data_IF_522075447294
#
_entry.id   IF_522075447294
#
_cell.length_a   1.000
_cell.length_b   1.000
_cell.length_c   1.000
_cell.angle_alpha   90.00
_cell.angle_beta   90.00
_cell.angle_gamma   90.00
#
_symmetry.space_group_name_H-M   'P 1'
#
loop_
_entity.id
_entity.type
_entity.pdbx_description
1 polymer ?
#
# COMPACT_ATOMS: atom_id res chain seq x y z
N UNK A 1 15.30 13.56 24.55
CA UNK A 1 14.03 14.01 23.55
C UNK A 1 14.04 12.53 22.43
N UNK A 2 13.18 11.89 22.46
CA UNK A 2 13.06 10.82 20.69
C UNK A 2 12.25 11.82 19.69
N UNK A 3 12.98 11.86 19.17
CA UNK A 3 12.74 12.74 18.08
C UNK A 3 12.19 12.16 17.11
N UNK A 4 10.42 12.74 16.63
CA UNK A 4 9.70 11.76 15.83
C UNK A 4 10.28 11.08 14.31
N UNK A 5 10.54 10.01 14.39
CA UNK A 5 11.12 9.56 12.66
C UNK A 5 9.95 10.08 12.26
N UNK A 6 9.99 10.69 10.86
CA UNK A 6 9.43 11.07 9.92
C UNK A 6 9.33 10.21 8.69
N UNK A 7 8.98 8.93 8.83
CA UNK A 7 8.86 8.12 7.88
C UNK A 7 8.54 8.71 6.48
N UNK A 8 9.57 8.23 5.60
CA UNK A 8 8.77 8.90 4.29
C UNK A 8 7.43 8.19 4.00
N UNK A 9 6.60 8.98 3.45
CA UNK A 9 5.50 8.36 2.59
C UNK A 9 5.13 7.88 1.55
N UNK A 10 4.95 6.44 1.43
CA UNK A 10 4.89 5.44 0.46
C UNK A 10 3.83 5.62 -0.34
N UNK A 11 3.74 5.72 -1.78
CA UNK A 11 2.48 5.38 -2.48
C UNK A 11 2.85 3.83 -3.03
N UNK A 12 1.71 3.30 -3.38
CA UNK A 12 1.90 2.02 -4.42
C UNK A 12 0.81 1.85 -5.17
N UNK A 13 1.37 1.93 -6.94
CA UNK A 13 0.36 2.47 -7.74
C UNK A 13 -0.23 0.13 -7.86
N UNK A 14 -1.09 0.05 -8.18
CA UNK A 14 -1.35 -1.24 -8.84
C UNK A 14 -1.70 -1.84 -9.98
N UNK A 15 -1.27 -1.41 -11.01
CA UNK A 15 -1.76 -1.68 -12.09
C UNK A 15 -2.67 -2.80 -12.98
N UNK A 16 -3.85 -2.69 -12.84
CA UNK A 16 -4.87 -4.22 -13.33
C UNK A 16 -5.16 -3.70 -14.48
N UNK A 17 -5.75 -4.96 -15.00
CA UNK A 17 -6.51 -4.71 -16.47
C UNK A 17 -7.44 -6.39 -16.80
N UNK A 18 -8.78 -5.73 -16.32
CA UNK A 18 -9.66 -6.89 -16.16
C UNK A 18 -9.72 -7.46 -14.90
N UNK A 19 -8.54 -7.30 -14.18
CA UNK A 19 -8.32 -8.44 -13.18
C UNK A 19 -9.00 -8.04 -11.59
N UNK A 20 -9.99 -7.92 -11.52
CA UNK A 20 -11.18 -7.77 -10.62
C UNK A 20 -10.74 -8.57 -9.38
N UNK A 21 -11.24 -10.24 -9.69
CA UNK A 21 -10.97 -10.99 -8.95
C UNK A 21 -9.52 -11.41 -7.79
N UNK A 22 -8.44 -10.24 -8.57
CA UNK A 22 -7.24 -10.53 -7.65
C UNK A 22 -7.20 -9.26 -6.68
N UNK A 23 -8.10 -8.29 -6.70
CA UNK A 23 -7.48 -6.63 -6.52
C UNK A 23 -7.71 -7.02 -4.59
N UNK A 24 -8.90 -7.41 -4.35
CA UNK A 24 -8.76 -7.41 -2.85
C UNK A 24 -7.49 -8.18 -2.48
N UNK A 25 -7.01 -9.65 -2.95
CA UNK A 25 -5.75 -9.79 -2.64
C UNK A 25 -4.44 -9.55 -2.46
N UNK A 26 -4.20 -8.62 -3.61
CA UNK A 26 -3.38 -7.65 -3.68
C UNK A 26 -3.56 -6.59 -2.64
N UNK A 27 -4.05 -6.23 -2.50
CA UNK A 27 -4.86 -5.30 -1.39
C UNK A 27 -4.26 -5.68 0.18
N UNK A 28 -4.68 -7.22 0.05
CA UNK A 28 -4.72 -7.78 1.51
C UNK A 28 -3.52 -8.09 1.65
N UNK A 29 -2.50 -8.20 0.67
CA UNK A 29 -1.02 -8.08 0.35
C UNK A 29 -0.29 -7.21 1.34
N UNK A 30 -0.52 -6.09 0.58
CA UNK A 30 -0.23 -4.46 1.34
C UNK A 30 -0.05 -4.60 2.24
N UNK A 31 -1.47 -4.84 2.77
CA UNK A 31 -1.86 -4.02 4.40
C UNK A 31 -1.64 -4.63 5.14
N UNK A 32 -1.10 -6.52 5.19
CA UNK A 32 -0.20 -6.97 6.07
C UNK A 32 1.05 -7.07 6.03
N UNK A 33 1.79 -5.86 5.32
CA UNK A 33 2.77 -5.72 5.08
C UNK A 33 3.36 -4.61 6.13
N UNK A 34 4.59 -4.86 6.92
CA UNK A 34 4.95 -4.33 8.54
C UNK A 34 5.05 -2.71 7.92
N UNK A 35 5.39 -2.05 6.40
CA UNK A 35 5.68 -0.85 6.26
C UNK A 35 4.00 0.09 6.99
N UNK A 36 4.31 1.17 7.79
CA UNK A 36 3.88 1.61 8.69
C UNK A 36 3.18 3.00 8.02
N UNK A 37 1.77 3.25 7.00
CA UNK A 37 0.89 4.37 6.49
C UNK A 37 1.33 4.00 4.74
N UNK A 38 0.36 3.38 4.73
CA UNK A 38 -0.39 3.30 2.90
C UNK A 38 -0.76 4.26 2.20
N UNK A 39 -1.03 4.63 1.04
CA UNK A 39 -1.72 5.00 0.22
C UNK A 39 -1.88 4.13 -0.90
N UNK A 40 -2.82 3.68 -1.33
CA UNK A 40 -3.55 2.95 -2.46
C UNK A 40 -3.95 3.65 -3.72
N UNK A 41 -3.70 3.54 -4.78
CA UNK A 41 -4.38 4.69 -6.01
C UNK A 41 -4.79 2.92 -6.94
N UNK A 42 -6.03 2.97 -7.22
CA UNK A 42 -6.17 1.89 -8.29
C UNK A 42 -6.11 2.77 -9.57
N UNK A 43 -6.09 2.34 -10.86
CA UNK A 43 -6.07 2.84 -11.97
C UNK A 43 -6.45 1.75 -13.15
#
# INVERSE_FOLDING_TARGET
>A
MIKSLSLPKISIVTPSFNQGQFLEATIQSIFNSKLSQFRIHNY
#
